data_IF_734665393397
#
_entry.id   IF_734665393397
#
_cell.length_a   1.000
_cell.length_b   1.000
_cell.length_c   1.000
_cell.angle_alpha   90.00
_cell.angle_beta   90.00
_cell.angle_gamma   90.00
#
_symmetry.space_group_name_H-M   'P 1'
#
loop_
_entity.id
_entity.type
_entity.pdbx_description
1 polymer ?
#
# COMPACT_ATOMS: atom_id res chain seq x y z
N UNK A 1 21.75 21.51 15.57
CA UNK A 1 21.44 21.74 14.58
C UNK A 1 20.13 21.44 13.83
N UNK A 2 19.09 22.75 13.70
CA UNK A 2 17.99 22.64 13.37
C UNK A 2 17.85 22.51 12.27
N UNK A 3 17.23 20.97 11.48
CA UNK A 3 17.04 21.08 9.68
C UNK A 3 15.54 21.82 9.71
N UNK A 4 15.67 23.57 9.26
CA UNK A 4 14.20 24.08 8.94
C UNK A 4 14.05 23.88 7.30
N UNK A 5 13.28 22.97 7.12
CA UNK A 5 12.66 22.52 5.90
C UNK A 5 11.68 23.60 5.27
N UNK A 6 12.08 24.13 4.38
CA UNK A 6 10.51 25.35 4.43
C UNK A 6 9.23 24.91 4.32
N UNK A 7 9.20 23.76 3.57
CA UNK A 7 8.19 23.20 3.89
C UNK A 7 7.61 22.87 4.91
N UNK A 8 7.63 22.89 5.96
CA UNK A 8 7.18 22.54 7.75
C UNK A 8 6.74 23.81 7.91
N UNK A 9 6.64 25.09 7.38
CA UNK A 9 5.93 26.33 8.10
C UNK A 9 4.17 25.85 7.50
N UNK A 10 3.20 26.53 8.37
CA UNK A 10 1.78 26.57 8.33
C UNK A 10 1.24 27.23 7.24
N UNK A 11 1.88 27.97 6.71
CA UNK A 11 1.61 29.13 5.21
C UNK A 11 1.96 27.93 4.19
N UNK A 12 3.11 27.58 4.25
CA UNK A 12 3.28 26.72 3.15
C UNK A 12 2.47 25.04 3.02
N UNK A 13 2.57 25.03 4.17
CA UNK A 13 1.42 23.73 3.98
C UNK A 13 0.28 23.67 2.97
N UNK A 14 -0.74 25.44 3.94
CA UNK A 14 -1.87 25.95 3.58
C UNK A 14 -2.21 25.94 2.27
N UNK A 15 -0.70 26.68 1.90
CA UNK A 15 -0.37 26.74 0.21
C UNK A 15 -0.34 25.70 -0.94
N UNK A 16 0.72 24.79 -0.11
CA UNK A 16 0.77 23.18 -1.02
C UNK A 16 -0.74 22.75 -1.10
N UNK A 17 -1.53 22.49 0.15
CA UNK A 17 -2.89 21.73 0.15
C UNK A 17 -3.86 22.49 -0.82
N UNK A 18 -4.15 23.93 -1.13
CA UNK A 18 -4.69 24.43 -1.74
C UNK A 18 -4.55 24.68 -3.10
N UNK A 19 -2.57 24.69 -3.63
CA UNK A 19 -2.42 24.33 -4.98
C UNK A 19 -2.95 22.83 -5.07
N UNK A 20 -2.72 21.85 -4.42
CA UNK A 20 -3.05 20.51 -4.79
C UNK A 20 -4.43 19.73 -5.02
N UNK A 21 -5.34 20.56 -4.20
CA UNK A 21 -6.84 20.28 -4.54
C UNK A 21 -7.01 20.93 -5.87
N UNK A 22 -6.53 22.34 -6.12
CA UNK A 22 -7.75 22.98 -7.23
C UNK A 22 -6.70 23.01 -8.51
N UNK A 23 -5.46 22.51 -8.38
CA UNK A 23 -4.89 22.55 -9.78
C UNK A 23 -4.60 21.13 -10.04
N UNK A 24 -4.29 20.06 -9.27
CA UNK A 24 -4.43 18.62 -9.57
C UNK A 24 -5.75 18.38 -8.88
N UNK A 25 -6.70 18.36 -8.00
CA UNK A 25 -7.30 17.15 -7.98
C UNK A 25 -8.48 17.23 -8.38
N UNK A 26 -8.94 18.78 -8.32
CA UNK A 26 -9.96 19.22 -9.06
C UNK A 26 -10.51 19.02 -10.58
N UNK A 27 -8.93 20.05 -11.08
CA UNK A 27 -8.97 20.46 -12.12
C UNK A 27 -8.86 19.20 -13.71
N UNK A 28 -8.51 18.18 -12.72
CA UNK A 28 -8.39 16.49 -13.42
C UNK A 28 -9.49 15.73 -13.51
N UNK A 29 -10.20 15.87 -12.29
CA UNK A 29 -11.70 15.27 -12.13
C UNK A 29 -12.69 15.73 -12.45
N UNK A 30 -12.49 16.90 -12.84
CA UNK A 30 -13.57 17.79 -13.53
C UNK A 30 -13.73 17.12 -15.04
N UNK A 31 -12.78 17.40 -15.60
CA UNK A 31 -13.46 16.40 -16.91
C UNK A 31 -13.52 15.09 -16.98
N UNK A 32 -14.53 14.26 -18.18
CA UNK A 32 -15.18 13.40 -18.18
C UNK A 32 -13.87 11.93 -18.30
N UNK A 33 -13.83 10.97 -17.44
CA UNK A 33 -12.94 10.27 -17.59
C UNK A 33 -13.12 9.12 -18.99
N UNK A 34 -11.67 9.35 -20.06
CA UNK A 34 -11.67 8.80 -21.47
C UNK A 34 -10.36 8.00 -21.12
N UNK A 35 -10.04 7.32 -22.20
CA UNK A 35 -8.41 6.74 -22.64
C UNK A 35 -7.27 7.98 -22.64
N UNK A 36 -7.74 9.21 -23.46
CA UNK A 36 -7.02 9.96 -23.69
C UNK A 36 -6.34 11.27 -22.53
N UNK A 37 -7.25 10.61 -21.19
CA UNK A 37 -6.94 11.70 -19.98
C UNK A 37 -6.86 11.21 -18.69
N UNK A 38 -6.81 9.32 -18.71
CA UNK A 38 -6.64 8.70 -17.42
C UNK A 38 -5.31 9.26 -16.56
N UNK A 39 -4.09 9.37 -17.31
CA UNK A 39 -2.80 9.89 -16.52
C UNK A 39 -3.32 10.96 -15.60
N UNK A 40 -4.35 12.23 -16.28
CA UNK A 40 -4.61 13.36 -15.34
C UNK A 40 -5.28 12.75 -14.53
N UNK A 41 -6.00 12.05 -14.79
CA UNK A 41 -6.81 11.11 -13.12
C UNK A 41 -6.06 10.32 -12.50
N UNK A 42 -5.45 9.47 -12.33
CA UNK A 42 -4.54 9.17 -11.80
C UNK A 42 -3.38 9.91 -11.46
N UNK A 43 -3.05 10.74 -11.47
CA UNK A 43 -2.18 12.14 -10.75
C UNK A 43 -3.40 12.82 -9.88
N UNK A 44 -4.25 12.73 -10.25
CA UNK A 44 -5.58 13.53 -9.17
C UNK A 44 -5.39 12.22 -8.21
N UNK A 45 -5.75 10.82 -7.97
CA UNK A 45 -6.20 9.97 -7.00
C UNK A 45 -4.44 9.80 -6.64
N UNK A 46 -3.35 9.72 -6.62
CA UNK A 46 -2.49 10.03 -6.13
C UNK A 46 -2.02 10.98 -5.09
N UNK A 47 -2.37 12.36 -5.62
CA UNK A 47 -2.69 13.69 -5.14
C UNK A 47 -3.91 13.54 -4.09
N UNK A 48 -5.01 12.97 -4.05
CA UNK A 48 -5.88 12.53 -3.05
C UNK A 48 -5.54 11.69 -1.98
N UNK A 49 -4.83 10.62 -2.48
CA UNK A 49 -4.10 9.44 -1.32
C UNK A 49 -2.95 10.09 -0.63
N UNK A 50 -2.51 11.17 -1.21
CA UNK A 50 -1.24 11.95 0.09
C UNK A 50 -1.53 12.88 0.36
N UNK A 51 -2.61 13.82 0.43
CA UNK A 51 -2.96 15.00 1.52
C UNK A 51 -4.19 14.28 2.07
N UNK A 52 -5.04 12.93 1.54
CA UNK A 52 -5.88 12.56 2.35
C UNK A 52 -7.33 12.89 2.03
N UNK A 53 -7.76 13.83 0.94
CA UNK A 53 -8.44 15.04 0.39
C UNK A 53 -9.50 14.06 0.14
N UNK A 54 -11.37 14.49 0.83
CA UNK A 54 -12.53 13.99 0.90
C UNK A 54 -13.49 15.51 0.17
N UNK A 55 -14.01 15.10 -0.30
CA UNK A 55 -15.01 16.06 -0.81
C UNK A 55 -16.33 15.37 -1.73
N UNK A 56 -17.43 15.17 -1.45
CA UNK A 56 -18.74 14.55 -2.28
C UNK A 56 -18.32 14.84 -3.73
N UNK A 57 -18.21 15.69 -3.85
CA UNK A 57 -17.54 16.16 -5.72
C UNK A 57 -16.73 14.56 -6.39
N UNK A 58 -15.58 14.36 -5.19
CA UNK A 58 -14.01 13.45 -5.66
C UNK A 58 -15.03 11.93 -5.37
N UNK A 59 -15.88 11.77 -4.02
CA UNK A 59 -16.87 10.78 -4.33
C UNK A 59 -17.14 9.97 -5.03
N UNK A 60 -18.45 11.25 -5.80
CA UNK A 60 -19.14 10.73 -7.19
C UNK A 60 -17.95 10.32 -8.35
N UNK A 61 -16.89 11.03 -8.36
CA UNK A 61 -16.11 10.72 -9.29
C UNK A 61 -15.39 9.27 -9.40
N UNK A 62 -14.83 9.02 -7.84
CA UNK A 62 -14.11 7.76 -7.97
C UNK A 62 -15.23 6.37 -8.00
N UNK A 63 -16.67 6.67 -7.61
CA UNK A 63 -17.43 6.12 -7.99
C UNK A 63 -17.85 5.58 -9.38
N UNK A 64 -17.40 7.27 -10.38
CA UNK A 64 -17.56 6.52 -11.61
C UNK A 64 -16.34 5.92 -12.30
N UNK A 65 -15.12 6.50 -11.84
CA UNK A 65 -14.10 5.76 -11.98
C UNK A 65 -13.86 4.02 -11.75
N UNK A 66 -14.28 4.46 -10.91
CA UNK A 66 -14.55 2.50 -10.30
C UNK A 66 -15.09 1.46 -11.68
N UNK A 67 -16.41 2.17 -12.36
CA UNK A 67 -17.28 1.43 -13.57
C UNK A 67 -16.07 1.28 -14.92
N UNK A 68 -15.21 1.94 -14.92
CA UNK A 68 -14.40 1.88 -16.16
C UNK A 68 -13.09 1.05 -15.81
N UNK A 69 -12.93 0.83 -14.62
CA UNK A 69 -11.75 -0.09 -13.79
C UNK A 69 -10.96 -0.87 -15.01
N UNK A 70 -12.17 -1.48 -15.49
CA UNK A 70 -11.12 -2.86 -16.56
C UNK A 70 -11.00 -2.63 -17.82
N UNK A 71 -11.11 -1.15 -18.18
CA UNK A 71 -11.31 -0.88 -20.07
C UNK A 71 -10.10 0.46 -19.86
N UNK A 72 -9.25 0.62 -18.85
CA UNK A 72 -8.38 1.75 -19.00
C UNK A 72 -7.04 1.09 -18.90
N UNK A 73 -5.91 1.71 -18.73
CA UNK A 73 -4.42 1.18 -18.85
C UNK A 73 -4.02 0.84 -17.41
N UNK A 74 -3.14 -0.21 -17.39
CA UNK A 74 -2.74 -0.71 -16.10
C UNK A 74 -2.16 0.31 -15.02
N UNK A 75 -1.96 1.69 -15.90
CA UNK A 75 -1.29 2.34 -15.12
C UNK A 75 -2.23 3.25 -14.20
N UNK A 76 -3.39 3.60 -14.74
CA UNK A 76 -4.52 3.78 -14.44
C UNK A 76 -5.41 3.14 -13.29
N UNK A 77 -5.26 1.89 -13.57
CA UNK A 77 -5.97 1.07 -12.63
C UNK A 77 -5.38 0.77 -11.06
N UNK A 78 -3.88 0.99 -11.60
CA UNK A 78 -2.83 1.00 -10.54
C UNK A 78 -3.18 2.27 -9.09
N UNK A 79 -3.52 3.57 -9.82
CA UNK A 79 -3.59 4.52 -9.28
C UNK A 79 -4.95 4.19 -8.68
N UNK A 80 -5.90 4.05 -9.35
CA UNK A 80 -7.20 3.89 -8.60
C UNK A 80 -6.57 2.57 -7.59
N UNK A 81 -6.34 1.22 -7.69
CA UNK A 81 -6.57 0.75 -6.50
C UNK A 81 -5.30 0.91 -5.13
N UNK A 82 -4.02 2.01 -5.51
CA UNK A 82 -3.76 2.48 -4.44
C UNK A 82 -5.03 3.41 -3.66
N UNK A 83 -5.64 4.39 -4.54
CA UNK A 83 -5.76 5.15 -3.46
C UNK A 83 -7.36 4.37 -3.04
N UNK A 84 -7.93 2.91 -3.28
CA UNK A 84 -9.56 2.36 -2.85
C UNK A 84 -8.37 1.63 -1.39
N UNK A 85 -7.26 1.40 -1.90
CA UNK A 85 -6.46 0.70 -0.49
C UNK A 85 -6.39 1.41 0.46
N UNK A 86 -5.98 2.45 0.25
CA UNK A 86 -5.41 3.97 0.85
C UNK A 86 -6.93 4.51 1.89
N UNK A 87 -8.17 4.96 1.07
CA UNK A 87 -9.10 5.87 1.32
C UNK A 87 -10.53 5.35 1.71
N UNK A 88 -10.91 3.91 0.46
CA UNK A 88 -11.90 3.36 0.56
C UNK A 88 -11.97 1.89 0.96
N UNK A 89 -11.42 1.42 1.97
CA UNK A 89 -11.60 -0.07 2.52
C UNK A 89 -12.67 -0.31 2.46
N UNK A 90 -12.86 -1.49 1.71
CA UNK A 90 -14.12 -2.90 1.60
C UNK A 90 -14.97 -1.75 0.81
N UNK A 91 -14.97 -0.80 0.51
CA UNK A 91 -16.24 -0.02 -0.08
C UNK A 91 -16.29 -0.47 -1.26
N UNK A 92 -15.24 -0.74 -2.75
CA UNK A 92 -15.36 -1.11 -3.43
C UNK A 92 -15.07 -3.09 -3.83
N UNK A 93 -15.19 -3.61 -3.05
CA UNK A 93 -14.95 -5.24 -3.32
C UNK A 93 -15.69 -5.77 -4.23
N UNK A 94 -17.33 -5.92 -4.42
CA UNK A 94 -17.67 -6.14 -5.57
C UNK A 94 -17.57 -5.44 -6.75
N UNK A 95 -17.47 -4.29 -7.25
CA UNK A 95 -16.61 -4.34 -8.42
C UNK A 95 -15.51 -4.41 -9.05
N UNK A 96 -14.14 -4.67 -7.89
CA UNK A 96 -13.07 -5.04 -8.17
C UNK A 96 -13.04 -6.49 -8.62
N UNK A 97 -13.81 -6.83 -7.82
CA UNK A 97 -14.06 -8.98 -7.45
C UNK A 97 -14.63 -9.15 -9.15
N UNK A 98 -15.69 -8.07 -9.60
CA UNK A 98 -16.06 -8.58 -10.75
C UNK A 98 -15.25 -8.52 -12.00
N UNK A 99 -14.25 -7.97 -11.86
CA UNK A 99 -13.40 -7.64 -12.84
C UNK A 99 -11.85 -8.48 -13.09
N UNK A 100 -11.57 -8.74 -11.72
CA UNK A 100 -10.39 -9.31 -11.18
C UNK A 100 -10.04 -10.88 -12.55
N UNK A 101 -10.53 -11.65 -12.79
CA UNK A 101 -10.34 -12.36 -13.77
C UNK A 101 -9.56 -12.11 -14.85
N UNK A 102 -10.18 -11.06 -15.60
CA UNK A 102 -10.12 -10.06 -16.82
C UNK A 102 -8.97 -9.25 -16.55
N UNK A 103 -7.95 -9.14 -15.34
CA UNK A 103 -7.30 -7.90 -15.53
C UNK A 103 -5.87 -8.61 -15.81
N UNK A 104 -5.24 -8.22 -17.08
CA UNK A 104 -3.75 -8.96 -17.81
C UNK A 104 -2.82 -8.55 -17.17
N UNK A 105 -2.31 -7.49 -16.57
CA UNK A 105 -1.02 -7.00 -15.50
C UNK A 105 -1.49 -7.44 -14.12
N UNK A 106 -0.46 -8.76 -14.39
CA UNK A 106 0.32 -9.38 -12.89
C UNK A 106 0.09 -9.02 -11.54
N UNK A 107 0.64 -7.49 -11.81
CA UNK A 107 0.81 -6.55 -10.88
C UNK A 107 -0.84 -5.79 -10.16
N UNK A 108 -1.62 -5.13 -11.03
CA UNK A 108 -2.84 -4.84 -11.15
C UNK A 108 -3.55 -5.82 -10.41
N UNK A 109 -3.50 -7.20 -11.42
CA UNK A 109 -3.97 -8.15 -10.43
C UNK A 109 -3.97 -8.71 -8.43
N UNK A 110 -2.63 -8.64 -8.61
CA UNK A 110 -2.21 -8.62 -7.60
C UNK A 110 -2.64 -7.42 -6.10
N UNK A 111 -2.96 -6.28 -6.58
CA UNK A 111 -3.03 -4.74 -5.90
C UNK A 111 -4.96 -5.17 -5.86
N UNK A 112 -5.30 -5.86 -6.62
CA UNK A 112 -6.77 -6.06 -6.69
C UNK A 112 -7.41 -7.22 -5.59
N UNK A 113 -6.40 -8.54 -5.67
CA UNK A 113 -6.51 -9.69 -5.04
C UNK A 113 -6.49 -8.72 -3.46
N UNK A 114 -5.24 -8.26 -3.43
CA UNK A 114 -5.09 -8.28 -1.70
C UNK A 114 -6.35 -6.71 -1.42
N UNK A 115 -6.65 -5.78 -2.25
CA UNK A 115 -7.91 -5.31 -1.58
C UNK A 115 -8.70 -6.11 -1.58
N UNK A 116 -9.58 -6.88 -2.18
CA UNK A 116 -10.22 -7.85 -1.97
C UNK A 116 -10.28 -9.15 -0.50
N UNK A 117 -8.54 -9.38 -0.40
CA UNK A 117 -8.55 -10.06 0.89
C UNK A 117 -9.07 -9.22 1.97
N UNK A 118 -8.50 -7.98 1.96
CA UNK A 118 -8.62 -7.10 3.02
C UNK A 118 -10.41 -6.83 3.85
N UNK A 119 -10.99 -7.33 3.03
CA UNK A 119 -12.79 -7.31 3.12
C UNK A 119 -12.99 -7.71 4.27
N UNK A 120 -12.26 -8.89 4.79
CA UNK A 120 -12.44 -9.78 6.23
C UNK A 120 -13.45 -10.94 5.48
N UNK A 121 -13.74 -11.57 5.12
CA UNK A 121 -14.50 -12.58 3.82
C UNK A 121 -13.81 -13.65 3.52
N UNK A 122 -13.78 -14.75 4.32
CA UNK A 122 -13.38 -16.31 3.86
C UNK A 122 -13.60 -16.53 2.23
N UNK A 123 -14.69 -16.44 1.76
CA UNK A 123 -15.57 -16.70 0.28
C UNK A 123 -14.53 -15.74 -0.13
N UNK A 124 -14.16 -14.63 0.05
CA UNK A 124 -13.34 -14.11 -0.58
C UNK A 124 -12.00 -14.59 -0.77
N UNK A 125 -11.49 -15.06 0.16
CA UNK A 125 -10.25 -15.76 0.54
C UNK A 125 -9.88 -17.10 -0.56
N UNK A 126 -10.93 -18.00 -0.41
CA UNK A 126 -10.73 -18.88 -0.82
C UNK A 126 -10.91 -18.43 -2.20
N UNK A 127 -11.65 -17.87 -3.30
CA UNK A 127 -12.15 -17.37 -4.54
C UNK A 127 -10.45 -17.14 -5.14
N UNK A 128 -9.88 -16.02 -4.29
CA UNK A 128 -8.54 -15.98 -4.75
C UNK A 128 -7.76 -16.30 -4.79
N UNK A 129 -7.72 -17.15 -3.77
CA UNK A 129 -6.76 -18.62 -3.66
C UNK A 129 -6.83 -19.04 -5.15
N UNK A 130 -7.84 -19.85 -4.88
CA UNK A 130 -7.80 -20.47 -6.78
C UNK A 130 -7.42 -20.03 -7.83
N UNK A 131 -8.35 -19.02 -8.02
CA UNK A 131 -7.77 -17.75 -9.09
C UNK A 131 -6.48 -17.55 -9.48
N UNK A 132 -5.88 -17.28 -8.18
CA UNK A 132 -3.99 -17.53 -8.48
C UNK A 132 -3.50 -18.55 -8.26
N UNK A 133 -3.93 -19.79 -7.77
CA UNK A 133 -3.50 -20.65 -8.77
C UNK A 133 -3.55 -21.46 -9.87
N UNK A 134 -5.15 -21.30 -10.55
CA UNK A 134 -4.86 -21.05 -12.02
C UNK A 134 -3.81 -20.55 -12.95
N UNK A 135 -3.29 -19.25 -12.30
CA UNK A 135 -2.43 -18.40 -13.01
C UNK A 135 -0.75 -19.19 -12.76
N UNK A 136 -0.48 -19.32 -11.60
CA UNK A 136 0.66 -19.70 -11.01
C UNK A 136 0.84 -21.38 -12.11
N UNK A 137 -0.13 -21.76 -12.71
CA UNK A 137 -0.07 -22.72 -13.43
C UNK A 137 0.88 -22.30 -14.71
N UNK A 138 0.80 -21.35 -15.46
CA UNK A 138 0.99 -20.73 -16.56
C UNK A 138 2.37 -20.00 -15.82
N UNK A 139 2.73 -19.03 -14.95
CA UNK A 139 3.55 -18.42 -14.35
C UNK A 139 4.23 -18.82 -13.03
N UNK A 140 4.55 -20.08 -12.87
CA UNK A 140 5.21 -20.42 -11.79
C UNK A 140 6.24 -19.44 -10.46
N UNK A 141 6.54 -18.81 -11.32
CA UNK A 141 7.88 -18.08 -10.61
C UNK A 141 7.50 -16.51 -10.15
N UNK A 142 6.54 -15.94 -10.78
CA UNK A 142 6.01 -15.11 -10.49
C UNK A 142 6.01 -14.60 -9.35
N UNK A 143 6.36 -13.51 -8.56
CA UNK A 143 6.31 -13.14 -7.10
C UNK A 143 5.65 -12.41 -6.81
N UNK A 144 4.48 -12.15 -7.93
CA UNK A 144 3.07 -11.43 -7.33
C UNK A 144 2.15 -12.48 -7.12
N UNK A 145 2.25 -13.67 -7.33
CA UNK A 145 1.19 -14.38 -7.67
C UNK A 145 1.52 -15.57 -6.22
N UNK A 146 2.81 -15.41 -6.27
CA UNK A 146 2.82 -16.50 -5.02
C UNK A 146 2.81 -15.41 -3.98
N UNK A 147 2.96 -14.44 -3.63
CA UNK A 147 2.99 -13.89 -2.43
C UNK A 147 1.04 -14.09 -2.42
N UNK A 148 0.10 -13.78 -3.43
CA UNK A 148 -1.02 -13.59 -3.16
C UNK A 148 -1.38 -15.05 -2.61
N UNK A 149 -1.16 -15.99 -3.24
CA UNK A 149 -1.44 -17.50 -3.07
C UNK A 149 -1.03 -17.69 -1.90
N UNK A 150 0.43 -17.09 -1.26
CA UNK A 150 0.67 -16.88 0.60
C UNK A 150 -0.81 -16.60 1.21
N UNK A 151 -0.42 -15.29 0.54
CA UNK A 151 -2.07 -14.48 1.55
C UNK A 151 -3.19 -15.31 2.05
N UNK A 152 -3.41 -15.56 0.90
CA UNK A 152 -4.97 -16.56 0.63
C UNK A 152 -5.26 -17.73 1.59
N UNK A 153 -4.21 -18.65 1.11
CA UNK A 153 -3.88 -20.00 1.82
C UNK A 153 -4.06 -19.47 3.28
N UNK A 154 -3.41 -18.70 3.47
CA UNK A 154 -3.01 -18.25 5.31
C UNK A 154 -4.11 -17.89 5.86
N UNK A 155 -4.81 -16.91 4.96
CA UNK A 155 -6.05 -15.88 5.62
C UNK A 155 -6.58 -16.21 6.81
N UNK A 156 -7.05 -17.66 7.28
CA UNK A 156 -7.52 -17.34 8.42
C UNK A 156 -6.81 -18.51 9.47
N UNK A 157 -5.63 -18.28 8.86
CA UNK A 157 -4.24 -19.34 9.56
C UNK A 157 -3.72 -18.50 10.55
N UNK A 158 -3.36 -18.21 11.91
CA UNK A 158 -2.56 -17.58 12.80
C UNK A 158 -1.21 -17.79 11.97
N UNK A 159 -1.02 -17.05 11.37
CA UNK A 159 0.47 -16.93 11.05
C UNK A 159 1.27 -16.61 12.04
N UNK A 160 2.03 -18.05 11.90
CA UNK A 160 3.16 -18.40 13.30
C UNK A 160 4.34 -16.98 12.99
N UNK A 161 3.96 -16.33 14.20
CA UNK A 161 5.45 -14.90 14.48
C UNK A 161 6.52 -15.64 14.41
N UNK A 162 7.33 -15.65 13.66
CA UNK A 162 8.38 -16.03 13.55
C UNK A 162 8.98 -15.78 15.10
N UNK A 163 9.83 -16.56 15.88
CA UNK A 163 10.41 -16.13 17.05
C UNK A 163 11.62 -15.50 16.86
N UNK A 164 11.13 -14.13 18.02
CA UNK A 164 12.12 -12.73 17.63
C UNK A 164 13.20 -13.20 18.59
N UNK A 165 13.11 -13.57 19.42
CA UNK A 165 14.24 -13.85 20.61
C UNK A 165 15.73 -14.05 19.15
N UNK A 166 15.57 -15.13 18.59
CA UNK A 166 17.02 -15.95 17.67
C UNK A 166 17.21 -14.25 16.98
N UNK A 167 16.53 -13.30 16.39
CA UNK A 167 17.05 -12.01 15.97
C UNK A 167 17.77 -11.35 17.16
N UNK A 168 17.50 -11.62 17.98
CA UNK A 168 18.19 -10.21 19.21
C UNK A 168 19.65 -11.38 20.20
N UNK A 169 19.36 -12.71 19.40
CA UNK A 169 21.09 -12.88 19.93
C UNK A 169 22.26 -12.80 19.28
N UNK A 170 23.31 -12.95 20.48
CA UNK A 170 24.72 -12.11 20.20
C UNK A 170 25.67 -13.13 19.21
N UNK A 171 24.91 -14.47 18.72
CA UNK A 171 25.09 -14.97 17.38
C UNK A 171 24.82 -15.15 15.91
N UNK A 172 23.70 -14.33 15.92
CA UNK A 172 22.81 -13.85 14.60
C UNK A 172 23.52 -12.97 13.98
N UNK A 173 23.71 -13.52 12.42
CA UNK A 173 24.50 -12.94 11.66
C UNK A 173 25.65 -12.72 12.44
N UNK A 174 26.79 -13.16 12.74
CA UNK A 174 28.11 -13.09 13.59
C UNK A 174 28.92 -11.91 12.85
N UNK A 175 29.80 -11.11 13.15
CA UNK A 175 30.89 -10.24 12.43
C UNK A 175 30.22 -9.06 11.79
N UNK A 176 28.88 -8.53 11.89
CA UNK A 176 28.08 -7.80 11.32
C UNK A 176 27.65 -7.12 11.61
N UNK A 177 27.82 -4.97 11.67
CA UNK A 177 26.97 -4.96 11.93
C UNK A 177 25.49 -4.80 12.28
N UNK A 178 24.43 -4.48 12.84
CA UNK A 178 23.24 -4.69 12.48
C UNK A 178 22.65 -3.45 13.41
N UNK A 179 21.63 -2.66 12.27
CA UNK A 179 20.95 -1.96 12.32
C UNK A 179 19.21 -2.33 12.66
N UNK A 180 18.75 -2.35 13.45
CA UNK A 180 17.21 -2.68 14.09
C UNK A 180 16.42 -1.86 14.59
N UNK A 181 15.50 -2.07 13.48
CA UNK A 181 14.62 -0.64 13.03
C UNK A 181 12.93 -1.73 14.12
N UNK A 182 12.73 -1.18 14.82
CA UNK A 182 11.61 -1.58 15.68
C UNK A 182 10.00 -0.73 15.32
N UNK A 183 9.16 -1.51 14.82
CA UNK A 183 8.17 0.05 14.40
C UNK A 183 7.08 -0.71 14.70
N UNK A 184 6.09 0.46 15.20
CA UNK A 184 4.95 0.28 16.52
C UNK A 184 3.94 0.51 15.15
N UNK A 185 2.89 -0.99 15.85
CA UNK A 185 1.46 -0.88 15.25
C UNK A 185 1.04 0.94 15.02
N UNK A 186 0.99 1.44 16.36
CA UNK A 186 0.55 2.77 16.23
C UNK A 186 1.42 3.67 15.81
N UNK A 187 1.63 4.46 14.70
CA UNK A 187 2.25 5.47 13.93
C UNK A 187 2.57 6.58 14.39
N UNK A 188 1.62 7.14 15.89
CA UNK A 188 1.44 8.38 16.00
C UNK A 188 2.53 8.45 17.49
N UNK A 189 3.78 7.30 17.79
CA UNK A 189 4.54 6.87 18.40
C UNK A 189 6.27 6.96 17.61
N UNK A 190 6.96 7.26 18.22
CA UNK A 190 8.49 7.16 16.93
C UNK A 190 8.59 5.68 17.15
N UNK A 191 9.19 4.76 16.45
CA UNK A 191 9.57 3.43 16.93
C UNK A 191 11.04 3.44 17.48
N UNK A 192 11.53 2.22 17.58
CA UNK A 192 13.00 2.04 18.29
C UNK A 192 14.25 1.79 17.52
N UNK A 193 15.46 2.20 17.23
CA UNK A 193 16.81 2.04 16.59
C UNK A 193 17.44 0.96 18.00
N UNK A 194 17.82 -0.47 16.98
CA UNK A 194 18.58 -0.61 18.18
C UNK A 194 19.64 -0.77 17.11
N UNK A 195 21.28 -0.82 17.76
CA UNK A 195 22.46 -0.89 16.94
C UNK A 195 23.32 -2.22 17.52
N UNK A 196 23.54 -3.24 16.97
CA UNK A 196 24.43 -4.17 17.49
C UNK A 196 25.94 -4.06 16.82
N UNK A 197 27.00 -3.81 17.21
CA UNK A 197 27.89 -3.83 17.25
C UNK A 197 28.79 -5.16 16.54
N UNK A 198 29.54 -5.55 15.90
CA UNK A 198 30.07 -7.33 14.95
C UNK A 198 31.07 -7.80 16.01
N UNK A 199 30.97 -7.28 17.20
CA UNK A 199 30.74 -8.38 18.42
C UNK A 199 29.74 -9.10 19.16
N UNK A 200 28.37 -8.67 18.90
CA UNK A 200 27.10 -9.08 18.91
C UNK A 200 26.92 -8.28 20.28
N UNK A 201 27.74 -7.06 20.40
CA UNK A 201 27.15 -5.98 21.76
C UNK A 201 25.67 -5.28 21.52
N UNK A 202 24.93 -5.26 21.99
CA UNK A 202 24.07 -3.55 22.09
C UNK A 202 24.62 -2.62 22.23
N UNK A 203 25.20 -1.60 20.99
CA UNK A 203 25.40 -0.24 21.88
C UNK A 203 24.99 0.13 22.84
N UNK A 204 24.82 1.35 23.68
CA UNK A 204 24.83 2.04 24.47
C UNK A 204 25.08 3.36 24.28
N UNK A 205 23.81 4.25 25.31
CA UNK A 205 24.19 5.78 25.01
C UNK A 205 25.65 5.95 26.37
N UNK A 206 25.77 7.22 26.71
CA UNK A 206 26.51 7.49 27.77
C UNK A 206 25.89 6.98 28.81
N UNK A 207 24.75 6.86 29.57
CA UNK A 207 24.15 6.38 31.06
C UNK A 207 24.18 5.12 30.89
N UNK A 208 24.29 4.10 29.40
CA UNK A 208 24.41 3.10 29.30
C UNK A 208 22.94 2.18 29.39
N UNK A 209 21.88 2.80 28.54
CA UNK A 209 20.70 2.38 28.36
C UNK A 209 21.16 2.08 26.53
N UNK A 210 20.27 1.35 26.24
CA UNK A 210 20.35 0.87 24.57
C UNK A 210 19.50 1.64 24.03
#
# INVERSE_FOLDING_TARGET
MTLYTKNVLKKNREKFYRNVVNNVILKNLSDSLTANNEEAWANAFDAIALIQYKSAFVNTQIDKAVVLFPNLSSNYQRSLLDLLNAQYPVKYIGPVKKYLNVISNDKVFAMAANYILNSGNEDDAVYIEYLTQERMSMYKENPYYQQIYYQASLYNKKNAVPELSGFFQKNYLPGNVLLISLQRKNRNYPGLVLIRDANGNFVRDSKGNI
#
